data_IF_360136882245
#
_entry.id   IF_360136882245
#
_cell.length_a   1.000
_cell.length_b   1.000
_cell.length_c   1.000
_cell.angle_alpha   90.00
_cell.angle_beta   90.00
_cell.angle_gamma   90.00
#
_symmetry.space_group_name_H-M   'P 1'
#
loop_
_entity.id
_entity.type
_entity.pdbx_description
1 polymer ?
#
# COMPACT_ATOMS: atom_id res chain seq x y z
N UNK A 1 52.19 37.74 -33.48
CA UNK A 1 52.71 36.59 -32.37
C UNK A 1 51.15 36.49 -32.52
N UNK A 2 50.67 35.17 -32.61
CA UNK A 2 49.82 34.16 -32.96
C UNK A 2 50.04 32.82 -32.40
N UNK A 3 49.78 32.21 -30.96
CA UNK A 3 49.40 31.63 -30.04
C UNK A 3 48.24 30.90 -30.70
N UNK A 4 48.73 30.08 -31.82
CA UNK A 4 47.73 28.88 -31.88
C UNK A 4 48.19 27.32 -30.69
N UNK A 5 47.06 26.99 -30.10
CA UNK A 5 47.25 25.90 -28.86
C UNK A 5 47.63 24.53 -29.77
N UNK A 6 48.63 23.84 -29.38
CA UNK A 6 48.90 22.55 -30.00
C UNK A 6 47.76 21.85 -30.01
N UNK A 7 47.76 21.45 -31.99
CA UNK A 7 46.68 20.55 -32.26
C UNK A 7 46.81 18.73 -31.74
N UNK A 8 48.24 18.29 -31.31
CA UNK A 8 48.34 16.96 -31.40
C UNK A 8 48.73 16.65 -29.50
N UNK A 9 47.38 16.24 -28.82
CA UNK A 9 47.75 15.50 -27.92
C UNK A 9 45.77 15.52 -27.93
N UNK A 10 45.29 15.01 -29.02
CA UNK A 10 44.37 13.54 -28.74
C UNK A 10 44.69 12.57 -28.49
N UNK A 11 45.24 12.07 -27.48
CA UNK A 11 45.65 10.96 -27.11
C UNK A 11 44.71 10.09 -26.61
N UNK A 12 44.54 9.28 -27.62
CA UNK A 12 43.59 7.64 -27.79
C UNK A 12 43.22 7.66 -26.90
N UNK A 13 41.96 7.77 -25.87
CA UNK A 13 41.73 7.05 -24.86
C UNK A 13 41.58 5.71 -25.23
N UNK A 14 41.94 5.19 -24.30
CA UNK A 14 42.31 3.69 -24.96
C UNK A 14 40.95 3.10 -24.77
N UNK A 15 40.37 2.44 -26.06
CA UNK A 15 38.99 2.08 -26.27
C UNK A 15 38.58 1.21 -24.91
N UNK A 16 37.98 1.74 -24.15
CA UNK A 16 37.38 1.60 -22.92
C UNK A 16 37.18 -0.19 -23.04
N UNK A 17 38.59 -1.04 -22.56
CA UNK A 17 38.14 -2.17 -22.47
C UNK A 17 37.04 -2.73 -21.54
N UNK A 18 36.22 -3.28 -22.12
CA UNK A 18 34.81 -3.79 -21.17
C UNK A 18 34.90 -4.77 -19.99
N UNK A 19 35.49 -4.00 -19.01
CA UNK A 19 35.79 -4.65 -17.55
C UNK A 19 34.84 -6.15 -17.57
N UNK A 20 35.43 -6.85 -17.73
CA UNK A 20 34.48 -8.07 -17.32
C UNK A 20 33.65 -7.78 -16.30
N UNK A 21 32.49 -8.53 -16.43
CA UNK A 21 31.50 -8.03 -15.28
C UNK A 21 31.88 -9.41 -13.77
N UNK A 22 32.56 -9.96 -14.04
CA UNK A 22 32.97 -10.95 -12.95
C UNK A 22 34.46 -10.45 -12.60
N UNK A 23 35.26 -10.04 -11.90
CA UNK A 23 36.08 -9.10 -11.63
C UNK A 23 36.85 -10.03 -10.23
N UNK A 24 36.21 -10.48 -9.44
CA UNK A 24 36.90 -10.86 -8.13
C UNK A 24 36.19 -12.32 -7.36
N UNK A 25 37.16 -13.27 -6.68
CA UNK A 25 36.84 -14.16 -6.05
C UNK A 25 35.42 -13.90 -5.21
N UNK A 26 35.43 -13.06 -4.74
CA UNK A 26 34.15 -12.99 -4.00
C UNK A 26 32.93 -12.69 -5.09
N UNK A 27 32.68 -12.22 -6.52
CA UNK A 27 31.62 -12.38 -7.46
C UNK A 27 31.51 -13.76 -7.68
N UNK A 28 32.88 -14.48 -7.59
CA UNK A 28 32.38 -16.28 -8.43
C UNK A 28 31.70 -16.62 -6.86
N UNK A 29 32.39 -16.25 -5.16
CA UNK A 29 31.42 -16.97 -4.61
C UNK A 29 29.95 -16.73 -4.50
N UNK A 30 29.84 -15.56 -4.73
CA UNK A 30 28.35 -15.35 -4.71
C UNK A 30 27.66 -16.25 -5.86
N UNK A 31 28.43 -15.94 -6.91
CA UNK A 31 27.69 -16.73 -8.14
C UNK A 31 27.23 -18.11 -8.01
N UNK A 32 28.45 -18.96 -7.33
CA UNK A 32 28.24 -19.96 -6.90
C UNK A 32 27.30 -20.62 -5.95
N UNK A 33 27.71 -19.75 -4.98
CA UNK A 33 26.28 -19.73 -3.70
C UNK A 33 24.97 -19.56 -4.56
N UNK A 34 24.70 -18.73 -5.29
CA UNK A 34 23.18 -17.85 -5.43
C UNK A 34 23.22 -19.38 -6.95
N UNK A 35 23.86 -19.87 -7.71
CA UNK A 35 23.95 -21.31 -8.46
C UNK A 35 23.02 -22.35 -7.74
N UNK A 36 24.08 -22.93 -6.57
CA UNK A 36 23.24 -24.04 -5.67
C UNK A 36 21.97 -23.26 -4.91
N UNK A 37 21.78 -22.36 -4.74
CA UNK A 37 20.68 -22.06 -3.88
C UNK A 37 19.45 -22.01 -4.88
N UNK A 38 19.72 -21.66 -6.11
CA UNK A 38 18.83 -21.72 -7.14
C UNK A 38 17.67 -22.43 -7.39
N UNK A 39 17.29 -23.64 -7.11
CA UNK A 39 16.24 -24.99 -7.12
C UNK A 39 15.66 -24.28 -5.88
N UNK A 40 16.00 -23.89 -4.56
CA UNK A 40 15.45 -24.18 -3.30
C UNK A 40 14.69 -21.92 -3.20
N UNK A 41 15.65 -21.77 -3.68
CA UNK A 41 14.95 -19.99 -4.28
C UNK A 41 13.58 -20.22 -5.12
N UNK A 42 13.58 -21.04 -6.40
CA UNK A 42 12.88 -21.35 -6.96
C UNK A 42 11.67 -21.92 -6.14
N UNK A 43 11.67 -22.66 -5.33
CA UNK A 43 10.61 -23.11 -5.07
C UNK A 43 9.78 -21.86 -3.85
N UNK A 44 10.73 -21.29 -3.69
CA UNK A 44 10.49 -19.90 -2.76
C UNK A 44 9.60 -19.41 -3.36
N UNK A 45 10.17 -18.84 -4.70
CA UNK A 45 9.74 -17.83 -5.64
C UNK A 45 7.87 -18.28 -6.48
N UNK A 46 7.92 -19.59 -6.55
CA UNK A 46 6.71 -20.29 -7.25
C UNK A 46 5.57 -19.93 -6.08
N UNK A 47 6.20 -20.29 -4.32
CA UNK A 47 5.23 -19.98 -3.15
C UNK A 47 4.55 -18.40 -3.25
N UNK A 48 5.61 -17.74 -3.50
CA UNK A 48 5.34 -15.89 -3.07
C UNK A 48 4.66 -15.51 -4.57
N UNK A 49 4.56 -16.55 -5.93
CA UNK A 49 3.61 -16.41 -7.33
C UNK A 49 2.28 -16.77 -6.57
N UNK A 50 2.21 -17.66 -5.92
CA UNK A 50 0.93 -17.91 -5.38
C UNK A 50 -0.03 -17.08 -4.32
N UNK A 51 1.08 -16.19 -3.61
CA UNK A 51 0.61 -15.48 -2.73
C UNK A 51 0.62 -14.29 -3.09
N UNK A 52 -1.08 -13.56 -3.78
CA UNK A 52 -1.63 -12.35 -4.33
C UNK A 52 -0.83 -11.19 -4.08
N UNK A 53 -0.34 -10.79 -2.88
CA UNK A 53 -0.29 -9.93 -1.79
C UNK A 53 1.54 -9.54 -2.62
N UNK A 54 2.07 -10.66 -3.15
CA UNK A 54 3.27 -10.67 -3.11
C UNK A 54 4.12 -10.90 -5.22
N UNK A 55 2.69 -10.65 -5.83
CA UNK A 55 2.79 -10.91 -7.32
C UNK A 55 4.37 -10.09 -7.47
N UNK A 56 4.57 -9.24 -7.11
CA UNK A 56 5.78 -7.72 -7.74
C UNK A 56 6.95 -8.10 -7.23
N UNK A 57 7.22 -9.24 -6.29
CA UNK A 57 8.31 -9.42 -5.59
C UNK A 57 9.78 -9.67 -6.71
N UNK A 58 9.39 -10.19 -8.38
CA UNK A 58 10.39 -10.33 -8.99
C UNK A 58 11.74 -8.94 -8.72
N UNK A 59 10.56 -8.12 -8.84
CA UNK A 59 11.47 -6.54 -8.85
C UNK A 59 12.51 -6.14 -7.58
N UNK A 60 11.97 -6.87 -6.15
CA UNK A 60 12.86 -7.27 -5.60
C UNK A 60 14.36 -7.68 -5.32
N UNK A 61 14.37 -8.46 -6.44
CA UNK A 61 15.90 -9.30 -7.21
C UNK A 61 16.26 -8.36 -7.74
N UNK A 62 15.33 -7.38 -8.61
CA UNK A 62 16.47 -6.70 -9.48
C UNK A 62 17.26 -5.51 -8.72
N UNK A 63 16.92 -5.00 -7.54
CA UNK A 63 17.88 -4.10 -7.17
C UNK A 63 19.11 -4.45 -6.75
N UNK A 64 19.30 -5.82 -5.82
CA UNK A 64 20.65 -6.07 -5.91
C UNK A 64 21.27 -6.27 -7.19
N UNK A 65 20.50 -6.68 -8.68
CA UNK A 65 21.17 -7.11 -9.46
C UNK A 65 21.57 -5.85 -10.72
N UNK A 66 21.20 -4.86 -10.42
CA UNK A 66 21.51 -3.08 -10.80
C UNK A 66 22.83 -2.57 -9.71
N UNK A 67 22.80 -3.53 -8.30
CA UNK A 67 24.18 -2.80 -7.37
C UNK A 67 25.35 -3.22 -8.32
N UNK A 68 25.26 -4.49 -8.90
CA UNK A 68 26.74 -4.97 -9.35
C UNK A 68 27.09 -3.96 -10.55
N UNK A 69 26.38 -3.14 -11.44
CA UNK A 69 27.11 -2.56 -11.94
C UNK A 69 27.61 -0.65 -11.11
N UNK A 70 27.29 -0.46 -10.06
CA UNK A 70 27.76 0.75 -9.28
C UNK A 70 28.95 0.41 -8.03
N UNK A 71 29.51 -0.83 -7.88
CA UNK A 71 30.11 -1.46 -6.81
C UNK A 71 31.48 -0.91 -7.07
N UNK A 72 32.41 -0.68 -6.84
CA UNK A 72 34.21 -0.60 -6.91
C UNK A 72 34.56 -1.06 -5.50
N UNK A 73 35.44 -2.02 -6.12
CA UNK A 73 36.02 -2.98 -4.92
C UNK A 73 36.50 -2.04 -3.45
N UNK A 74 36.33 -2.39 -1.92
CA UNK A 74 36.57 -1.46 -1.39
C UNK A 74 38.52 -2.17 -1.74
N UNK A 75 39.46 -1.41 -1.53
CA UNK A 75 41.15 -1.31 -0.78
C UNK A 75 41.12 -1.90 0.23
N UNK A 76 41.57 -3.49 0.03
CA UNK A 76 41.92 -4.40 1.09
C UNK A 76 42.55 -4.02 2.76
N UNK A 77 42.55 -2.55 2.90
CA UNK A 77 43.01 -1.95 4.18
C UNK A 77 42.51 -1.92 5.50
N UNK A 78 40.84 -2.58 5.07
CA UNK A 78 39.47 -2.76 6.25
C UNK A 78 39.63 -4.25 6.65
N UNK A 79 40.63 -4.62 7.80
CA UNK A 79 40.66 -5.83 8.78
C UNK A 79 39.09 -6.58 8.81
N UNK A 80 38.51 -5.70 9.40
CA UNK A 80 37.04 -5.93 10.56
C UNK A 80 35.75 -6.31 9.38
N UNK A 81 35.94 -5.24 8.03
CA UNK A 81 35.05 -6.01 6.86
C UNK A 81 35.30 -7.22 6.38
N UNK A 82 36.64 -7.94 6.13
CA UNK A 82 36.87 -8.76 5.56
C UNK A 82 36.48 -9.94 6.04
N UNK A 83 36.39 -9.08 7.81
CA UNK A 83 36.36 -10.67 8.45
C UNK A 83 34.74 -11.00 8.84
N UNK A 84 34.00 -9.70 8.24
CA UNK A 84 32.54 -9.92 8.60
C UNK A 84 31.98 -10.48 7.00
N UNK A 85 32.77 -10.20 5.93
CA UNK A 85 32.14 -10.59 5.02
C UNK A 85 32.43 -12.49 4.85
N UNK A 86 33.84 -12.80 5.44
CA UNK A 86 34.07 -14.31 5.54
C UNK A 86 32.84 -14.49 6.63
N UNK A 87 32.82 -14.27 7.70
CA UNK A 87 31.99 -14.67 8.40
C UNK A 87 30.46 -14.65 8.23
N UNK A 88 29.67 -13.81 7.22
CA UNK A 88 28.91 -13.93 6.31
C UNK A 88 28.48 -15.10 5.36
N UNK A 89 29.59 -15.05 4.53
CA UNK A 89 29.57 -16.46 3.67
C UNK A 89 29.33 -17.67 4.06
N UNK A 90 29.99 -17.86 5.79
CA UNK A 90 30.33 -19.35 6.24
C UNK A 90 28.91 -19.15 6.57
N UNK A 91 28.26 -18.02 7.46
CA UNK A 91 26.62 -18.23 8.27
C UNK A 91 26.26 -18.66 6.96
N UNK A 92 25.96 -18.14 5.71
CA UNK A 92 25.13 -18.30 4.67
C UNK A 92 25.44 -19.40 3.86
N UNK A 93 26.71 -20.42 3.76
CA UNK A 93 27.05 -21.53 3.26
C UNK A 93 26.27 -22.57 4.46
N UNK A 94 25.98 -22.37 6.10
CA UNK A 94 25.76 -23.52 7.22
C UNK A 94 24.45 -22.81 6.53
N UNK A 95 23.74 -22.27 7.04
CA UNK A 95 22.27 -22.04 6.16
C UNK A 95 22.17 -22.47 5.24
N UNK A 96 22.86 -22.31 4.09
CA UNK A 96 22.22 -23.21 2.28
C UNK A 96 22.31 -24.34 3.07
N UNK A 97 23.38 -25.11 3.76
CA UNK A 97 23.53 -27.24 4.10
C UNK A 97 21.87 -27.01 5.22
N UNK A 98 21.76 -26.22 6.06
CA UNK A 98 20.35 -26.48 6.63
C UNK A 98 19.38 -26.66 6.04
N UNK A 99 19.07 -25.55 4.61
CA UNK A 99 18.14 -25.32 3.77
C UNK A 99 17.75 -26.81 2.75
N UNK A 100 19.01 -27.43 2.44
CA UNK A 100 18.83 -28.58 1.93
C UNK A 100 18.57 -30.01 3.20
N UNK A 101 19.04 -29.67 4.30
CA UNK A 101 18.40 -30.78 5.26
C UNK A 101 17.43 -31.01 5.50
N UNK A 102 16.67 -29.56 5.65
CA UNK A 102 15.03 -29.45 6.05
C UNK A 102 14.41 -28.97 5.17
N UNK A 103 14.86 -29.48 3.65
CA UNK A 103 14.08 -29.15 2.53
C UNK A 103 13.35 -27.49 2.83
N UNK A 104 13.99 -26.13 3.14
CA UNK A 104 13.31 -25.28 3.66
C UNK A 104 13.83 -24.08 2.44
N UNK A 105 12.65 -23.69 2.01
CA UNK A 105 12.77 -22.45 0.89
C UNK A 105 13.35 -21.18 1.75
N UNK A 106 12.86 -21.37 3.04
CA UNK A 106 12.67 -20.08 3.36
C UNK A 106 14.15 -19.88 3.63
N UNK A 107 14.82 -20.94 4.34
CA UNK A 107 16.53 -20.91 4.82
C UNK A 107 17.31 -20.40 3.60
N UNK A 108 16.68 -20.71 2.47
CA UNK A 108 17.71 -20.48 1.80
C UNK A 108 17.65 -19.22 1.19
N UNK A 109 16.57 -18.54 0.68
CA UNK A 109 16.25 -16.92 0.88
C UNK A 109 17.48 -16.39 1.51
N UNK A 110 17.09 -16.46 3.30
CA UNK A 110 18.51 -15.95 3.85
C UNK A 110 19.40 -16.37 3.63
N UNK A 111 20.13 -17.70 3.67
CA UNK A 111 21.71 -17.98 2.72
C UNK A 111 21.70 -17.16 1.84
N UNK A 112 20.81 -16.76 1.13
CA UNK A 112 21.04 -16.34 -0.43
C UNK A 112 21.35 -14.49 -0.13
N UNK A 113 20.59 -14.11 1.39
CA UNK A 113 21.13 -13.13 1.18
C UNK A 113 21.69 -12.09 1.90
N UNK A 114 22.32 -13.21 3.04
CA UNK A 114 23.58 -13.20 3.55
C UNK A 114 24.82 -13.39 2.89
N UNK A 115 25.06 -14.04 1.94
CA UNK A 115 25.87 -14.19 0.66
C UNK A 115 26.12 -12.43 -0.26
N UNK A 116 25.06 -12.47 0.04
CA UNK A 116 24.67 -10.63 -0.75
C UNK A 116 24.97 -9.71 -0.19
N UNK A 117 24.69 -9.97 1.07
CA UNK A 117 24.91 -8.79 2.14
C UNK A 117 26.68 -8.69 2.42
N UNK A 118 27.47 -10.11 2.82
CA UNK A 118 28.68 -10.25 2.18
C UNK A 118 29.19 -9.93 1.17
N UNK A 119 28.80 -10.36 0.25
CA UNK A 119 29.59 -9.59 -1.49
C UNK A 119 29.27 -8.03 -1.30
N UNK A 120 27.94 -7.50 -1.09
CA UNK A 120 27.94 -5.97 -1.03
C UNK A 120 28.78 -5.13 -0.01
N UNK A 121 29.13 -5.81 0.99
CA UNK A 121 30.12 -5.16 1.90
C UNK A 121 31.58 -4.68 1.72
N UNK A 122 32.28 -6.26 0.87
CA UNK A 122 33.21 -6.41 -0.41
C UNK A 122 33.55 -5.07 -1.45
N UNK A 123 32.19 -5.14 -1.80
CA UNK A 123 32.23 -4.52 -2.75
C UNK A 123 31.71 -2.62 -2.83
N UNK A 124 31.43 -2.52 -1.82
CA UNK A 124 30.80 -0.84 -1.52
C UNK A 124 32.08 -0.22 -0.38
N UNK A 125 33.57 -0.37 -0.43
CA UNK A 125 34.52 -0.72 0.10
C UNK A 125 34.49 1.05 0.87
N UNK A 126 33.94 2.11 0.54
CA UNK A 126 33.65 3.76 0.61
C UNK A 126 32.99 4.24 1.14
N UNK A 127 31.54 3.42 0.97
CA UNK A 127 30.46 3.74 0.82
C UNK A 127 29.88 3.62 2.48
N UNK A 128 29.44 4.37 2.78
CA UNK A 128 28.53 4.19 4.08
C UNK A 128 27.45 3.63 4.87
N UNK A 129 27.47 2.82 5.38
CA UNK A 129 26.83 1.72 5.78
C UNK A 129 25.09 1.71 5.55
N UNK A 130 24.53 2.76 5.36
CA UNK A 130 23.45 3.08 4.94
C UNK A 130 22.96 2.30 3.81
N UNK A 131 24.06 2.58 2.38
CA UNK A 131 23.44 1.93 1.47
C UNK A 131 23.61 0.77 1.08
N UNK A 132 24.22 0.20 2.27
CA UNK A 132 24.03 -1.54 2.51
C UNK A 132 22.94 -1.41 2.91
N UNK A 133 22.20 -1.46 3.70
CA UNK A 133 20.98 -1.33 4.35
C UNK A 133 20.05 -0.79 3.24
N UNK A 134 20.39 0.01 2.70
CA UNK A 134 18.99 0.16 1.49
C UNK A 134 19.30 -0.94 0.40
N UNK A 135 20.34 -1.23 -0.36
CA UNK A 135 20.51 -2.66 -1.28
C UNK A 135 20.40 -3.90 -0.56
N UNK A 136 20.23 -3.86 0.54
CA UNK A 136 19.48 -5.29 1.30
C UNK A 136 18.13 -5.24 1.56
N UNK A 137 17.52 -4.37 2.01
CA UNK A 137 16.35 -4.31 2.45
C UNK A 137 15.17 -4.66 1.44
N UNK A 138 15.23 -4.41 0.15
CA UNK A 138 14.36 -5.61 -0.19
C UNK A 138 14.94 -6.83 -0.34
N UNK A 139 15.57 -7.39 -0.79
CA UNK A 139 16.01 -8.80 -0.11
C UNK A 139 15.12 -8.96 1.58
N UNK A 140 15.39 -8.69 2.37
CA UNK A 140 14.59 -8.45 3.60
C UNK A 140 13.31 -8.73 3.57
N UNK A 141 12.66 -7.42 2.37
CA UNK A 141 11.09 -7.89 2.69
C UNK A 141 10.86 -9.01 1.97
N UNK A 142 11.43 -9.63 0.96
CA UNK A 142 11.14 -11.05 0.48
C UNK A 142 11.29 -11.82 1.43
N UNK A 143 12.05 -11.30 2.65
CA UNK A 143 12.26 -12.79 3.59
C UNK A 143 11.41 -12.93 4.63
N UNK A 144 10.86 -11.19 5.30
CA UNK A 144 10.18 -11.45 6.67
C UNK A 144 8.76 -11.79 6.18
N UNK A 145 8.38 -12.05 5.60
CA UNK A 145 6.73 -12.19 4.88
C UNK A 145 6.18 -13.53 5.30
N UNK A 146 6.68 -14.67 6.25
CA UNK A 146 5.92 -15.05 7.07
C UNK A 146 5.03 -14.81 8.38
N UNK A 147 4.85 -13.17 8.55
CA UNK A 147 4.27 -13.12 10.00
C UNK A 147 2.67 -12.75 9.46
N UNK A 148 2.02 -13.66 10.25
CA UNK A 148 0.26 -13.26 10.23
C UNK A 148 0.08 -11.76 10.21
N UNK A 149 0.66 -10.89 10.19
CA UNK A 149 0.14 -9.39 10.53
C UNK A 149 0.13 -8.89 9.18
N UNK A 150 0.49 -9.03 8.13
CA UNK A 150 0.37 -8.90 6.38
C UNK A 150 -1.25 -9.16 6.20
N UNK A 151 -1.92 -10.55 6.61
CA UNK A 151 -3.14 -10.77 6.38
C UNK A 151 -4.13 -9.45 7.42
N UNK A 152 -3.83 -9.20 8.59
CA UNK A 152 -4.32 -8.14 9.23
C UNK A 152 -4.68 -6.68 8.66
N UNK A 153 -3.14 -5.95 8.29
CA UNK A 153 -2.77 -4.58 7.52
C UNK A 153 -3.54 -4.91 5.93
N UNK A 154 -3.68 -6.03 5.55
CA UNK A 154 -4.50 -5.97 4.20
C UNK A 154 -6.02 -5.65 4.19
N UNK A 155 -6.47 -6.82 5.61
CA UNK A 155 -7.77 -6.88 5.93
C UNK A 155 -8.42 -5.42 6.49
N UNK A 156 -7.45 -4.89 7.23
CA UNK A 156 -7.58 -3.51 7.88
C UNK A 156 -7.99 -2.53 6.00
N UNK A 157 -6.73 -2.71 5.34
CA UNK A 157 -6.85 -1.57 4.27
C UNK A 157 -8.00 -2.02 3.32
N UNK A 158 -8.69 -3.43 3.28
CA UNK A 158 -9.61 -3.93 2.47
C UNK A 158 -11.07 -2.97 3.37
N UNK A 159 -11.05 -3.19 4.39
CA UNK A 159 -12.37 -2.27 4.96
C UNK A 159 -12.29 -0.87 4.79
N UNK A 160 -11.43 -0.12 5.60
CA UNK A 160 -10.91 1.37 5.13
C UNK A 160 -11.33 1.85 3.87
N UNK A 161 -10.89 0.89 2.86
CA UNK A 161 -10.94 1.02 0.99
C UNK A 161 -12.51 1.06 0.62
N UNK A 162 -12.84 0.57 1.16
CA UNK A 162 -14.50 0.07 0.97
C UNK A 162 -15.14 1.26 1.70
N UNK A 163 -14.86 1.33 2.95
CA UNK A 163 -15.71 2.29 3.73
C UNK A 163 -15.50 4.02 2.96
N UNK A 164 -14.46 4.02 2.71
CA UNK A 164 -13.64 5.34 1.86
C UNK A 164 -14.51 5.57 0.45
N UNK A 165 -14.10 4.41 0.06
CA UNK A 165 -15.24 4.50 -1.52
C UNK A 165 -16.54 4.56 -1.36
N UNK A 166 -17.05 4.18 -0.53
CA UNK A 166 -18.44 3.99 -0.46
C UNK A 166 -19.00 5.60 -0.13
N UNK A 167 -18.08 6.61 0.96
CA UNK A 167 -18.29 7.90 1.48
C UNK A 167 -17.88 8.53 -0.31
N UNK A 168 -17.08 8.31 -1.01
CA UNK A 168 -16.76 9.49 -2.09
C UNK A 168 -17.70 9.26 -2.95
N UNK A 169 -18.27 8.03 -3.02
CA UNK A 169 -19.69 7.09 -4.30
C UNK A 169 -20.89 8.21 -3.72
N UNK A 170 -21.27 8.36 -2.06
CA UNK A 170 -22.36 9.01 -1.73
C UNK A 170 -22.14 9.95 -2.18
N UNK A 171 -21.08 10.85 -2.10
CA UNK A 171 -20.81 12.34 -2.28
C UNK A 171 -20.98 12.52 -3.90
N UNK A 172 -20.61 11.36 -4.84
CA UNK A 172 -20.59 11.51 -5.84
C UNK A 172 -22.40 11.23 -6.85
N UNK A 173 -23.48 10.96 -5.75
CA UNK A 173 -24.58 10.56 -5.85
C UNK A 173 -24.87 9.03 -6.49
N UNK A 174 -23.55 8.36 -6.36
CA UNK A 174 -24.14 7.21 -6.81
C UNK A 174 -24.84 6.06 -5.74
N UNK A 175 -25.63 5.11 -6.58
CA UNK A 175 -26.50 4.33 -4.99
C UNK A 175 -25.09 3.42 -5.22
N UNK A 176 -24.92 2.62 -4.17
CA UNK A 176 -24.47 1.68 -3.20
C UNK A 176 -24.50 0.83 -2.16
N UNK A 177 -24.64 -0.36 -1.69
CA UNK A 177 -24.53 -0.63 -0.35
C UNK A 177 -22.76 -1.31 -0.18
N UNK A 178 -22.39 -0.59 0.85
CA UNK A 178 -20.72 -1.28 1.21
C UNK A 178 -21.27 -2.01 2.41
N UNK A 179 -20.39 -3.53 2.27
CA UNK A 179 -20.43 -4.45 3.72
C UNK A 179 -19.02 -5.04 3.91
N UNK A 180 -18.27 -4.69 4.43
CA UNK A 180 -17.46 -5.20 5.29
C UNK A 180 -16.29 -4.46 4.01
N UNK A 181 -15.77 -5.78 3.18
CA UNK A 181 -14.38 -5.02 2.19
C UNK A 181 -15.29 -5.36 0.51
N UNK A 182 -16.80 -5.49 0.54
CA UNK A 182 -17.50 -5.66 -0.62
C UNK A 182 -18.09 -4.16 -0.89
N UNK A 183 -18.58 -3.55 -2.00
CA UNK A 183 -19.16 -3.01 -2.18
C UNK A 183 -19.88 -2.93 -2.96
N UNK A 184 -21.43 -3.36 -3.16
CA UNK A 184 -22.73 -2.94 -4.11
C UNK A 184 -22.86 -2.43 -4.62
N UNK A 185 -22.63 -2.72 -6.46
CA UNK A 185 -23.23 -1.63 -7.46
C UNK A 185 -24.64 -2.43 -8.01
N UNK A 186 -24.98 -1.58 -8.61
CA UNK A 186 -26.49 -1.98 -9.72
C UNK A 186 -25.67 -3.01 -10.39
N UNK A 187 -24.20 -3.29 -10.98
CA UNK A 187 -24.09 -4.28 -11.99
C UNK A 187 -23.14 -5.48 -11.17
N UNK A 188 -22.93 -5.60 -10.00
CA UNK A 188 -22.79 -6.34 -8.77
C UNK A 188 -22.26 -6.24 -7.69
N UNK A 189 -21.85 -7.47 -6.76
CA UNK A 189 -20.61 -7.02 -6.09
C UNK A 189 -19.05 -6.55 -6.25
N UNK A 190 -18.57 -5.59 -5.52
CA UNK A 190 -17.36 -5.89 -6.26
C UNK A 190 -16.25 -5.13 -5.00
N UNK A 191 -15.29 -6.60 -4.64
CA UNK A 191 -14.39 -6.19 -3.55
C UNK A 191 -13.34 -5.64 -3.49
N UNK A 192 -12.99 -4.95 -2.45
CA UNK A 192 -11.75 -3.90 -2.31
C UNK A 192 -10.91 -4.83 -2.31
N UNK A 193 -10.64 -6.01 -2.11
CA UNK A 193 -9.31 -6.43 -2.56
C UNK A 193 -8.86 -6.85 -3.67
N UNK A 194 -9.98 -6.80 -4.55
CA UNK A 194 -9.38 -6.45 -6.01
C UNK A 194 -8.24 -5.88 -6.42
N UNK A 195 -8.26 -4.07 -5.17
CA UNK A 195 -7.78 -3.17 -5.95
C UNK A 195 -6.65 -3.23 -4.23
N UNK A 196 -6.58 -3.58 -3.61
CA UNK A 196 -5.65 -3.64 -2.54
C UNK A 196 -4.36 -4.18 -2.81
N UNK A 197 -4.75 -5.46 -3.15
CA UNK A 197 -3.98 -6.34 -3.54
C UNK A 197 -3.10 -6.10 -4.94
N UNK A 198 -3.34 -5.30 -5.60
CA UNK A 198 -2.90 -4.59 -6.67
C UNK A 198 -2.05 -3.63 -6.77
N UNK A 199 -2.85 -2.23 -6.60
CA UNK A 199 -2.16 -1.27 -6.51
C UNK A 199 -2.01 -0.52 -5.19
N UNK A 200 -3.11 -1.15 -4.20
CA UNK A 200 -2.79 -0.67 -3.11
C UNK A 200 -2.21 -1.76 -2.13
N UNK A 201 -1.39 -1.98 -3.15
CA UNK A 201 -0.37 -3.20 -1.90
C UNK A 201 0.69 -2.21 -1.54
N UNK A 202 1.23 -2.50 -0.24
CA UNK A 202 1.90 -1.50 0.67
C UNK A 202 3.09 -2.62 0.41
N UNK A 203 3.22 -3.53 -0.13
CA UNK A 203 4.86 -4.35 -0.58
C UNK A 203 5.36 -3.71 -1.82
N UNK A 204 4.55 -3.62 -2.73
CA UNK A 204 5.10 -3.26 -3.69
C UNK A 204 5.52 -2.02 -3.80
N UNK A 205 4.54 -0.34 -3.01
CA UNK A 205 4.89 0.43 -2.57
C UNK A 205 6.45 0.82 -1.87
N UNK A 206 6.58 0.24 -0.92
CA UNK A 206 7.54 -0.16 0.00
C UNK A 206 8.76 -0.49 -1.17
N UNK A 207 8.58 -1.58 -2.21
CA UNK A 207 9.97 -1.90 -3.09
C UNK A 207 9.81 -0.59 -3.90
N UNK A 208 9.36 -0.26 -4.61
CA UNK A 208 9.47 1.26 -5.38
C UNK A 208 9.98 2.38 -4.71
N UNK A 209 9.09 2.68 -3.20
CA UNK A 209 9.95 3.85 -2.68
C UNK A 209 11.14 3.49 -1.64
N UNK A 210 11.77 2.81 -1.80
CA UNK A 210 12.91 2.12 -1.95
C UNK A 210 13.71 2.16 -3.08
N UNK A 211 13.42 1.74 -3.79
CA UNK A 211 14.53 1.75 -5.13
C UNK A 211 14.29 3.49 -5.99
N UNK A 212 13.41 4.30 -5.41
CA UNK A 212 13.13 5.67 -5.99
C UNK A 212 14.36 6.58 -4.60
N UNK A 213 14.49 6.03 -3.63
CA UNK A 213 14.93 6.25 -2.65
C UNK A 213 16.69 6.02 -2.60
N UNK A 214 17.01 4.82 -3.43
CA UNK A 214 18.03 4.40 -3.72
C UNK A 214 18.52 5.08 -5.02
N UNK A 215 17.60 5.19 -6.00
CA UNK A 215 18.19 6.29 -7.64
C UNK A 215 18.65 7.89 -7.11
N UNK A 216 17.48 8.05 -6.28
CA UNK A 216 17.64 9.65 -6.38
C UNK A 216 18.64 10.00 -4.75
N UNK A 217 19.23 8.87 -4.31
CA UNK A 217 20.19 8.99 -3.23
C UNK A 217 20.08 10.23 -1.42
N UNK A 218 18.84 9.46 -1.07
CA UNK A 218 18.17 10.29 0.12
C UNK A 218 18.73 9.66 0.70
N UNK A 219 19.03 10.82 1.92
CA UNK A 219 19.41 10.72 3.11
C UNK A 219 18.48 9.53 3.63
N UNK A 220 19.14 8.33 4.52
CA UNK A 220 18.28 7.76 5.65
C UNK A 220 17.35 8.58 6.51
N UNK A 221 17.13 9.37 6.65
CA UNK A 221 15.80 9.94 7.84
C UNK A 221 14.93 10.13 7.06
N UNK A 222 14.88 10.84 5.67
CA UNK A 222 13.80 11.10 4.52
C UNK A 222 13.42 9.44 4.38
N UNK A 223 14.25 8.93 4.29
CA UNK A 223 13.48 7.19 3.73
C UNK A 223 12.66 6.77 4.56
N UNK A 224 13.52 6.61 5.71
CA UNK A 224 12.59 6.16 6.98
C UNK A 224 11.22 6.88 6.96
N UNK A 225 11.36 8.49 7.28
CA UNK A 225 9.62 9.38 6.91
C UNK A 225 9.14 8.79 6.04
N UNK A 226 9.94 8.52 4.77
CA UNK A 226 8.39 8.13 3.63
C UNK A 226 7.88 6.81 3.98
N UNK A 227 9.02 5.59 4.00
CA UNK A 227 8.53 4.42 4.71
C UNK A 227 7.67 4.20 5.21
N UNK A 228 7.27 5.05 6.88
CA UNK A 228 6.31 5.40 7.75
C UNK A 228 5.18 5.90 6.62
N UNK A 229 5.36 6.50 5.67
CA UNK A 229 3.97 6.99 5.18
C UNK A 229 3.34 5.85 3.95
N UNK A 230 4.31 4.70 3.80
CA UNK A 230 3.75 3.93 2.85
C UNK A 230 1.64 3.24 3.34
N UNK A 231 1.43 3.26 4.31
CA UNK A 231 0.20 2.80 4.57
C UNK A 231 -0.86 3.18 4.02
N UNK A 232 -0.59 5.11 4.38
CA UNK A 232 -1.02 6.13 3.62
C UNK A 232 -1.21 6.00 2.49
N UNK A 233 -0.16 6.02 1.88
CA UNK A 233 -0.40 5.71 0.13
C UNK A 233 -0.51 4.70 -0.47
N UNK A 234 -0.96 3.57 0.17
CA UNK A 234 -1.02 2.15 -0.22
C UNK A 234 -2.74 2.46 0.22
N UNK A 235 -3.12 2.98 1.13
CA UNK A 235 -4.68 3.15 1.17
C UNK A 235 -5.35 4.16 0.14
N UNK A 236 -4.71 5.47 -0.19
CA UNK A 236 -4.90 6.58 -1.03
C UNK A 236 -5.41 6.04 -2.21
N UNK A 237 -3.77 5.19 -2.49
CA UNK A 237 -4.39 4.25 -3.93
C UNK A 237 -5.11 3.50 -4.48
N UNK A 238 -5.25 2.76 -3.29
CA UNK A 238 -6.33 1.93 -2.98
C UNK A 238 -7.85 2.36 -3.47
N UNK A 239 -8.23 3.30 -2.47
CA UNK A 239 -9.56 4.17 -2.78
C UNK A 239 -9.53 5.09 -4.00
N UNK A 240 -8.56 5.71 -4.33
CA UNK A 240 -8.41 6.16 -5.82
C UNK A 240 -9.06 5.56 -7.00
N UNK A 241 -8.50 4.20 -6.83
CA UNK A 241 -8.28 3.32 -8.28
C UNK A 241 -9.92 2.71 -8.05
N UNK A 242 -10.32 2.14 -6.22
CA UNK A 242 -11.43 1.66 -6.36
C UNK A 242 -12.75 2.72 -6.81
N UNK A 243 -12.59 3.47 -6.34
CA UNK A 243 -13.66 4.95 -6.65
C UNK A 243 -13.51 5.30 -7.93
N UNK A 244 -12.85 5.22 -9.05
CA UNK A 244 -12.74 5.42 -10.26
C UNK A 244 -13.27 4.23 -10.65
N UNK A 245 -13.26 3.13 -10.62
CA UNK A 245 -13.66 1.70 -10.97
C UNK A 245 -15.01 2.04 -10.80
N UNK A 246 -15.67 1.76 -9.59
CA UNK A 246 -16.99 1.85 -9.33
C UNK A 246 -18.01 2.96 -10.05
N UNK A 247 -17.43 4.36 -9.92
CA UNK A 247 -17.39 5.63 -10.50
C UNK A 247 -17.77 4.97 -12.35
N UNK A 248 -16.66 4.85 -12.62
CA UNK A 248 -16.92 4.60 -14.29
C UNK A 248 -17.58 3.71 -14.65
N UNK A 249 -18.03 2.67 -14.14
CA UNK A 249 -18.74 1.45 -14.10
C UNK A 249 -20.30 1.87 -14.07
N UNK A 250 -20.84 2.32 -13.04
CA UNK A 250 -22.02 2.97 -12.26
C UNK A 250 -22.37 3.71 -13.97
N UNK A 251 -21.68 4.97 -13.85
CA UNK A 251 -21.42 5.99 -14.53
C UNK A 251 -21.90 6.07 -15.87
N UNK A 252 -20.70 5.26 -16.88
CA UNK A 252 -20.44 4.35 -17.91
C UNK A 252 -20.70 3.15 -18.82
N UNK A 253 -21.30 2.65 -17.21
CA UNK A 253 -20.97 0.90 -17.95
C UNK A 253 -19.54 0.11 -18.63
N UNK A 254 -18.73 1.06 -18.25
CA UNK A 254 -17.06 0.37 -18.64
C UNK A 254 -16.73 -0.03 -17.20
N UNK A 255 -16.07 -1.28 -17.19
CA UNK A 255 -15.63 -1.87 -16.74
C UNK A 255 -14.25 -2.05 -16.76
N UNK A 256 -13.26 -1.17 -15.70
CA UNK A 256 -12.35 -1.01 -15.81
C UNK A 256 -11.58 -1.92 -14.81
N UNK A 257 -12.40 -3.12 -13.97
CA UNK A 257 -11.64 -3.88 -13.69
C UNK A 257 -11.19 -5.25 -14.14
N UNK A 258 -11.30 -5.45 -15.12
CA UNK A 258 -11.11 -6.08 -16.18
C UNK A 258 -9.97 -6.01 -17.26
N UNK A 259 -9.72 -7.00 -17.83
CA UNK A 259 -8.46 -6.70 -18.70
C UNK A 259 -7.29 -5.90 -18.87
N UNK A 260 -7.10 -5.72 -20.06
CA UNK A 260 -5.78 -4.40 -20.14
C UNK A 260 -6.32 -3.03 -20.04
N UNK A 261 -7.27 -2.45 -19.34
CA UNK A 261 -7.77 -1.43 -18.83
C UNK A 261 -7.76 -1.27 -17.90
N UNK A 262 -7.56 -2.53 -17.12
CA UNK A 262 -7.12 -2.70 -15.38
C UNK A 262 -5.92 -2.31 -15.19
N UNK A 263 -5.42 -2.91 -16.15
CA UNK A 263 -3.49 -2.70 -15.81
C UNK A 263 -3.12 -1.49 -16.25
N UNK A 264 -3.69 -0.97 -17.09
CA UNK A 264 -3.37 0.91 -17.55
C UNK A 264 -4.30 2.21 -16.58
N UNK A 265 -5.51 1.50 -16.29
CA UNK A 265 -5.83 2.24 -15.06
C UNK A 265 -5.08 2.09 -13.53
N UNK A 266 -4.44 0.63 -13.30
CA UNK A 266 -3.52 0.15 -12.13
C UNK A 266 -2.09 1.67 -12.41
N UNK A 267 -1.98 1.35 -13.71
CA UNK A 267 -0.32 2.11 -13.62
C UNK A 267 -0.36 3.45 -13.83
N UNK A 268 -1.46 4.44 -14.30
CA UNK A 268 -1.87 5.36 -13.78
C UNK A 268 -2.18 5.84 -12.73
N UNK A 269 -2.61 5.06 -11.76
CA UNK A 269 -2.82 5.53 -10.18
C UNK A 269 -1.45 5.50 -9.80
N UNK A 270 -0.66 4.32 -10.13
CA UNK A 270 0.59 3.86 -9.50
C UNK A 270 1.59 5.04 -9.79
N UNK A 271 1.68 5.90 -11.08
CA UNK A 271 2.40 6.70 -11.42
C UNK A 271 2.29 7.84 -10.54
N UNK A 272 0.91 8.52 -10.31
CA UNK A 272 0.13 9.69 -10.02
C UNK A 272 0.93 9.42 -8.34
N UNK A 273 0.63 8.47 -7.45
CA UNK A 273 1.22 7.71 -6.28
C UNK A 273 2.21 8.05 -6.09
N UNK A 274 3.47 7.84 -6.97
CA UNK A 274 4.79 7.34 -6.78
C UNK A 274 5.48 9.16 -7.65
N UNK A 275 4.52 10.07 -8.37
CA UNK A 275 4.99 11.26 -8.37
C UNK A 275 4.80 12.17 -6.82
N UNK A 276 3.42 11.88 -6.43
CA UNK A 276 3.30 12.71 -4.93
C UNK A 276 4.52 12.21 -4.03
N UNK A 277 4.86 11.07 -3.60
CA UNK A 277 6.11 10.22 -3.03
C UNK A 277 7.09 10.77 -3.57
N UNK A 278 7.75 11.28 -4.22
CA UNK A 278 8.41 11.93 -4.74
C UNK A 278 8.42 13.29 -4.76
N UNK A 279 7.73 14.19 -5.13
CA UNK A 279 7.43 15.19 -4.46
C UNK A 279 7.43 15.41 -2.97
N UNK A 280 6.92 14.31 -2.03
CA UNK A 280 6.98 14.44 -0.49
C UNK A 280 8.25 14.28 -0.14
N UNK A 281 9.33 13.31 -0.79
CA UNK A 281 10.73 13.35 -0.57
C UNK A 281 11.21 14.63 -0.40
N UNK A 282 10.80 15.22 -1.28
CA UNK A 282 11.48 16.57 -1.72
C UNK A 282 11.47 17.31 -0.62
N UNK A 283 10.00 17.74 -0.43
CA UNK A 283 9.56 17.99 0.89
C UNK A 283 9.87 18.13 2.15
N UNK A 284 10.12 16.64 2.36
CA UNK A 284 11.25 16.56 3.61
C UNK A 284 12.29 16.90 3.41
N UNK A 285 12.68 16.50 2.68
CA UNK A 285 14.28 16.60 2.32
C UNK A 285 14.81 18.51 2.37
N UNK A 286 13.98 19.15 2.27
CA UNK A 286 13.74 20.32 2.58
C UNK A 286 13.32 21.00 3.81
N UNK A 287 12.47 20.42 4.62
CA UNK A 287 12.12 20.50 5.96
C UNK A 287 13.13 19.64 6.81
N UNK A 288 13.74 18.82 6.82
CA UNK A 288 15.20 18.43 6.93
C UNK A 288 16.39 18.80 6.53
N UNK A 289 16.76 20.14 5.84
CA UNK A 289 17.57 20.60 5.85
C UNK A 289 18.43 21.18 6.82
N UNK A 290 20.13 20.81 6.99
CA UNK A 290 20.71 21.82 8.07
C UNK A 290 20.76 23.10 8.52
N UNK A 291 20.17 23.29 9.79
CA UNK A 291 20.27 24.89 10.01
C UNK A 291 21.64 25.00 10.18
N UNK A 292 21.75 26.37 9.66
CA UNK A 292 22.84 26.90 8.86
C UNK A 292 23.45 28.12 9.77
N UNK A 293 22.16 28.85 10.55
CA UNK A 293 22.71 29.85 11.91
C UNK A 293 22.97 29.59 13.01
N UNK A 294 24.82 29.72 12.93
CA UNK A 294 25.54 29.50 14.12
C UNK A 294 25.24 30.27 14.96
N UNK A 295 24.30 30.61 15.77
CA UNK A 295 23.77 31.40 16.97
C UNK A 295 25.15 30.77 18.13
N UNK A 296 26.21 31.25 18.58
CA UNK A 296 26.71 30.45 19.97
C UNK A 296 26.33 30.17 21.11
N UNK A 297 24.68 30.38 20.95
CA UNK A 297 24.08 29.88 22.20
C UNK A 297 23.52 28.65 22.27
N UNK A 298 22.70 28.47 20.90
CA UNK A 298 22.17 27.44 20.66
C UNK A 298 23.07 26.28 19.87
N UNK A 299 24.45 26.36 20.03
CA UNK A 299 25.04 25.31 19.88
C UNK A 299 24.82 23.59 19.69
N UNK A 300 24.31 23.44 21.01
CA UNK A 300 24.34 22.15 21.34
C UNK A 300 22.67 21.35 20.56
N UNK A 301 21.55 21.94 20.61
CA UNK A 301 20.58 21.31 19.64
C UNK A 301 20.69 21.17 18.27
N UNK A 302 21.22 22.42 17.99
CA UNK A 302 21.35 22.81 16.27
C UNK A 302 22.44 21.32 15.98
N UNK A 303 23.45 21.22 16.24
CA UNK A 303 24.42 20.10 16.28
C UNK A 303 23.90 18.80 16.09
N UNK A 304 23.15 18.33 17.56
CA UNK A 304 22.26 17.77 17.86
C UNK A 304 21.54 17.09 16.22
N UNK A 305 20.34 18.35 16.30
CA UNK A 305 19.45 17.69 14.96
C UNK A 305 20.42 17.46 13.77
N UNK A 306 21.52 18.58 13.66
CA UNK A 306 22.26 18.58 12.06
C UNK A 306 22.46 16.66 12.37
N UNK A 307 23.10 15.96 13.28
CA UNK A 307 24.03 15.07 13.48
C UNK A 307 22.41 13.98 13.04
N UNK A 308 21.52 13.94 13.75
CA UNK A 308 20.29 12.72 13.55
C UNK A 308 20.00 12.80 12.19
N UNK A 309 19.95 14.82 11.79
CA UNK A 309 19.00 14.52 10.04
C UNK A 309 20.24 14.05 9.12
N UNK A 310 21.09 14.23 9.26
CA UNK A 310 22.31 14.02 8.29
C UNK A 310 22.69 12.59 8.49
N UNK A 311 22.44 11.89 9.55
CA UNK A 311 23.13 10.81 9.79
C UNK A 311 22.68 9.94 8.54
N UNK A 312 23.64 8.54 8.61
CA UNK A 312 25.16 8.80 8.61
C UNK A 312 25.88 9.62 7.86
N UNK A 313 25.41 10.51 7.02
CA UNK A 313 26.89 11.54 6.46
C UNK A 313 27.40 12.46 7.71
N UNK A 314 28.43 12.79 7.38
CA UNK A 314 29.12 13.79 8.16
C UNK A 314 28.45 14.97 7.62
N UNK A 315 28.14 15.85 8.53
CA UNK A 315 28.17 17.22 8.75
C UNK A 315 28.91 17.90 7.84
N UNK A 316 28.65 18.54 6.63
CA UNK A 316 29.08 19.34 6.09
C UNK A 316 29.55 20.78 6.97
N UNK A 317 29.23 20.76 7.70
CA UNK A 317 29.41 22.58 8.56
C UNK A 317 30.64 21.91 9.40
N UNK A 318 31.08 20.77 9.18
CA UNK A 318 32.76 20.85 10.07
C UNK A 318 33.45 21.23 9.18
N UNK A 319 33.57 20.72 7.88
CA UNK A 319 34.36 21.88 6.84
C UNK A 319 34.68 22.81 6.46
N UNK A 320 33.46 23.53 6.78
CA UNK A 320 32.91 24.89 6.25
C UNK A 320 33.79 26.13 6.97
N UNK A 321 34.61 26.13 7.75
CA UNK A 321 35.78 26.99 8.36
C UNK A 321 36.08 27.54 7.52
N UNK A 322 36.47 27.39 6.35
CA UNK A 322 36.94 28.01 4.99
C UNK A 322 36.42 28.87 4.13
N UNK A 323 34.69 28.12 4.21
CA UNK A 323 34.24 28.81 2.82
C UNK A 323 33.81 30.56 3.33
N UNK A 324 33.93 31.38 2.74
CA UNK A 324 33.46 32.93 2.75
C UNK A 324 31.55 32.59 3.01
N UNK A 325 31.15 33.58 3.93
CA UNK A 325 29.53 33.24 4.21
C UNK A 325 28.94 33.93 2.94
N UNK A 326 28.96 34.63 1.92
CA UNK A 326 28.74 35.12 0.68
C UNK A 326 28.38 33.92 -0.24
N UNK A 327 29.73 33.21 -0.32
CA UNK A 327 29.84 31.95 -1.51
C UNK A 327 28.34 30.64 -0.82
N UNK A 328 28.36 30.54 0.47
CA UNK A 328 27.33 30.00 1.36
C UNK A 328 26.11 30.45 0.97
N UNK A 329 25.76 31.63 1.09
CA UNK A 329 24.69 32.65 0.61
C UNK A 329 24.24 32.04 -0.53
N UNK A 330 24.97 32.21 -1.29
CA UNK A 330 24.88 31.96 -3.26
C UNK A 330 24.60 30.92 -3.07
N UNK A 331 24.84 29.93 -2.69
CA UNK A 331 24.36 28.15 -2.71
C UNK A 331 23.10 27.90 -2.66
N UNK A 332 23.14 28.56 -1.03
CA UNK A 332 21.70 28.37 -0.52
C UNK A 332 20.85 28.86 -1.22
N UNK A 333 20.92 30.03 -1.84
CA UNK A 333 19.62 30.75 -2.26
C UNK A 333 19.45 30.28 -3.72
N UNK A 334 20.27 29.72 -4.37
CA UNK A 334 19.90 28.80 -6.04
C UNK A 334 19.42 27.52 -5.69
N UNK A 335 19.80 26.76 -4.52
CA UNK A 335 19.21 25.86 -3.90
C UNK A 335 17.67 25.89 -3.85
N UNK A 336 17.63 27.07 -2.64
CA UNK A 336 16.34 27.28 -1.97
C UNK A 336 15.00 27.91 -3.09
N UNK A 337 16.04 28.80 -3.46
CA UNK A 337 14.93 29.46 -5.25
C UNK A 337 14.33 28.67 -5.73
N UNK A 338 14.79 27.74 -6.46
CA UNK A 338 14.36 27.24 -7.55
C UNK A 338 13.83 25.79 -7.34
N UNK A 339 13.28 25.52 -6.22
CA UNK A 339 13.11 24.27 -5.29
C UNK A 339 11.29 24.30 -4.21
N UNK A 340 11.44 25.87 -3.88
CA UNK A 340 10.07 26.31 -3.44
C UNK A 340 8.96 25.85 -4.08
N UNK A 341 8.72 25.95 -5.19
CA UNK A 341 7.37 25.18 -5.85
C UNK A 341 6.81 23.82 -5.67
N UNK A 342 7.76 23.13 -5.66
CA UNK A 342 7.95 22.05 -5.44
C UNK A 342 7.68 21.59 -4.23
N UNK A 343 8.41 22.25 -2.46
CA UNK A 343 8.15 21.74 -1.63
C UNK A 343 7.11 22.40 -1.16
N UNK A 344 6.13 23.41 -1.57
CA UNK A 344 4.98 23.87 -1.40
C UNK A 344 3.76 22.85 -1.86
N UNK A 345 4.04 22.49 -3.02
CA UNK A 345 3.20 21.25 -3.85
C UNK A 345 3.12 19.83 -2.95
N UNK A 346 4.77 19.44 -2.26
CA UNK A 346 4.66 17.77 -1.79
C UNK A 346 4.22 18.24 -0.42
N UNK A 347 3.95 19.17 0.29
CA UNK A 347 3.25 19.89 1.47
C UNK A 347 1.67 19.92 1.58
N UNK A 348 1.52 20.78 0.39
CA UNK A 348 0.03 20.68 0.05
C UNK A 348 -0.24 19.80 -0.32
N UNK A 349 0.27 18.60 -1.21
CA UNK A 349 -0.37 17.63 -1.04
C UNK A 349 -0.40 16.28 -0.12
N UNK A 350 0.37 16.26 0.92
CA UNK A 350 0.45 15.66 2.34
C UNK A 350 -0.44 15.99 2.96
N UNK A 351 -0.96 17.87 2.96
CA UNK A 351 -1.70 18.30 3.82
C UNK A 351 -3.42 17.50 3.10
N UNK A 352 -3.02 17.39 2.00
CA UNK A 352 -4.43 17.25 1.03
C UNK A 352 -4.89 16.24 1.54
N UNK A 353 -3.84 15.09 1.52
CA UNK A 353 -4.49 13.57 1.26
C UNK A 353 -4.75 13.40 2.98
N UNK A 354 -3.77 13.70 3.75
CA UNK A 354 -4.51 14.00 5.18
C UNK A 354 -5.46 14.57 6.16
N UNK A 355 -6.01 15.69 5.12
CA UNK A 355 -7.04 16.64 5.41
C UNK A 355 -8.24 16.16 4.95
N UNK A 356 -8.42 15.50 2.91
CA UNK A 356 -9.21 14.40 2.47
C UNK A 356 -8.95 13.69 3.69
N UNK A 357 -8.84 12.47 4.18
CA UNK A 357 -8.77 11.76 5.01
C UNK A 357 -9.25 11.16 6.02
N UNK A 358 -8.79 12.66 7.06
CA UNK A 358 -9.34 12.85 8.03
C UNK A 358 -11.18 13.48 7.31
N UNK A 359 -11.39 14.28 6.55
CA UNK A 359 -12.78 14.37 6.41
C UNK A 359 -13.47 13.20 5.91
N UNK A 360 -13.02 12.43 5.06
CA UNK A 360 -13.48 11.08 4.85
C UNK A 360 -13.83 10.35 6.21
N UNK A 361 -13.03 10.12 7.42
CA UNK A 361 -13.42 9.72 8.56
C UNK A 361 -14.05 10.03 9.50
N UNK A 362 -14.20 11.45 9.07
CA UNK A 362 -14.85 12.22 10.16
C UNK A 362 -16.62 12.18 9.26
N UNK A 363 -16.59 12.22 7.84
CA UNK A 363 -17.99 11.96 7.44
C UNK A 363 -18.45 10.42 7.04
N UNK A 364 -17.57 9.54 7.56
CA UNK A 364 -17.72 8.43 8.12
C UNK A 364 -18.20 7.95 9.64
N UNK A 365 -17.68 8.96 10.50
CA UNK A 365 -18.01 8.98 11.79
C UNK A 365 -18.86 9.76 12.39
N UNK A 366 -18.87 10.96 12.07
CA UNK A 366 -20.51 11.79 12.01
C UNK A 366 -21.34 10.98 11.32
N UNK A 367 -21.94 10.38 12.65
CA UNK A 367 -23.65 9.58 12.48
C UNK A 367 -24.56 10.64 12.03
N UNK A 368 -24.11 12.28 12.26
CA UNK A 368 -25.04 13.42 11.67
C UNK A 368 -24.71 13.93 10.65
N UNK A 369 -23.92 13.81 9.40
CA UNK A 369 -23.79 13.91 8.40
C UNK A 369 -25.62 13.19 7.67
N UNK A 370 -26.48 14.10 7.66
CA UNK A 370 -27.78 13.54 6.73
C UNK A 370 -26.84 13.13 5.19
N UNK A 371 -26.72 11.59 5.53
CA UNK A 371 -25.99 10.81 4.54
C UNK A 371 -27.27 10.93 3.52
N UNK A 372 -27.46 12.28 2.35
CA UNK A 372 -28.48 12.37 1.39
C UNK A 372 -29.77 11.84 2.61
N UNK A 373 -30.48 11.93 3.37
CA UNK A 373 -31.63 11.54 3.69
C UNK A 373 -31.86 10.59 3.03
N UNK A 374 -32.38 8.95 3.21
CA UNK A 374 -31.86 8.20 2.08
C UNK A 374 -33.87 8.76 1.52
N UNK A 375 -33.31 8.93 0.25
CA UNK A 375 -34.55 9.73 -0.42
C UNK A 375 -35.71 9.55 -0.25
N UNK A 376 -36.71 10.17 0.31
CA UNK A 376 -37.37 9.31 1.26
C UNK A 376 -38.41 9.23 0.19
N UNK A 377 -38.82 8.46 -0.80
CA UNK A 377 -40.26 8.57 -1.24
C UNK A 377 -41.06 8.89 -0.34
N UNK A 378 -41.25 10.45 -0.26
CA UNK A 378 -42.89 10.75 0.37
C UNK A 378 -43.40 9.43 -0.04
N UNK A 379 -43.99 8.82 1.01
CA UNK A 379 -44.94 8.03 0.72
C UNK A 379 -46.28 8.26 0.83
N UNK A 380 -46.56 9.95 0.77
CA UNK A 380 -47.64 10.39 0.14
C UNK A 380 -47.78 10.35 -1.35
N UNK A 381 -47.42 9.52 -1.72
CA UNK A 381 -47.60 8.55 -2.83
C UNK A 381 -47.99 7.06 -2.23
N UNK A 382 -49.54 7.08 -2.02
CA UNK A 382 -50.20 5.94 -1.61
C UNK A 382 -49.72 4.98 -2.76
N UNK A 383 -49.14 5.28 -3.85
CA UNK A 383 -49.01 4.32 -5.61
C UNK A 383 -47.86 3.66 -5.36
N UNK A 384 -46.92 4.10 -4.19
CA UNK A 384 -45.45 3.00 -4.04
C UNK A 384 -45.05 2.34 -3.35
N UNK A 385 -45.95 2.38 -2.24
CA UNK A 385 -45.45 1.24 -1.50
C UNK A 385 -46.21 -0.02 -2.00
N UNK A 386 -45.58 -1.47 -1.78
CA UNK A 386 -46.23 -2.62 -2.17
C UNK A 386 -47.63 -2.89 -1.44
N UNK A 387 -48.55 -3.13 -2.24
CA UNK A 387 -49.54 -3.55 -1.68
C UNK A 387 -50.04 -5.23 -1.29
N UNK A 388 -51.53 -5.12 -0.42
CA UNK A 388 -51.39 -6.74 0.02
C UNK A 388 -52.04 -7.44 -1.33
N UNK A 389 -51.86 -6.52 -2.57
CA UNK A 389 -52.76 -7.37 -3.61
C UNK A 389 -51.74 -7.41 -4.63
N UNK A 390 -50.49 -7.25 -4.79
CA UNK A 390 -49.55 -6.85 -5.70
C UNK A 390 -48.37 -8.27 -5.95
N UNK A 391 -48.72 -9.27 -4.54
CA UNK A 391 -48.61 -10.76 -5.23
C UNK A 391 -50.02 -11.24 -5.26
N UNK A 392 -50.46 -12.08 -6.50
CA UNK A 392 -51.43 -12.91 -6.72
C UNK A 392 -52.28 -13.09 -5.23
N UNK A 393 -53.76 -12.99 -5.69
CA UNK A 393 -54.06 -13.54 -4.51
C UNK A 393 -55.17 -14.87 -5.53
N UNK A 394 -54.96 -16.08 -5.73
CA UNK A 394 -54.40 -17.04 -5.12
C UNK A 394 -53.21 -17.35 -5.54
N UNK A 395 -51.97 -17.31 -5.14
CA UNK A 395 -50.42 -18.26 -4.96
C UNK A 395 -50.69 -19.44 -4.81
N UNK A 396 -50.38 -20.11 -6.31
CA UNK A 396 -50.49 -21.31 -6.29
C UNK A 396 -51.63 -22.40 -5.94
N UNK A 397 -52.76 -22.02 -5.63
CA UNK A 397 -54.04 -22.35 -5.04
C UNK A 397 -54.26 -22.25 -3.35
N UNK A 398 -52.91 -21.30 -2.83
CA UNK A 398 -52.82 -20.94 -1.69
C UNK A 398 -53.73 -19.93 -1.25
N UNK A 399 -54.74 -19.29 -0.32
CA UNK A 399 -55.62 -17.85 -0.13
C UNK A 399 -54.63 -17.25 0.35
N UNK A 400 -54.24 -16.15 0.62
CA UNK A 400 -53.57 -14.78 1.28
C UNK A 400 -54.75 -15.01 2.53
N UNK A 401 -54.08 -15.25 3.92
CA UNK A 401 -54.35 -14.90 4.84
C UNK A 401 -53.98 -13.38 6.02
N UNK A 402 -52.75 -13.35 5.42
CA UNK A 402 -52.67 -11.95 6.27
C UNK A 402 -51.83 -11.28 5.35
N UNK A 403 -51.61 -9.59 5.17
CA UNK A 403 -50.32 -9.20 4.61
C UNK A 403 -50.15 -7.95 5.94
N UNK A 404 -48.76 -7.20 6.09
CA UNK A 404 -48.35 -6.81 7.24
C UNK A 404 -47.55 -6.05 7.21
N UNK A 405 -47.68 -4.90 6.35
CA UNK A 405 -46.50 -3.52 6.26
C UNK A 405 -45.74 -3.36 7.45
N UNK A 406 -44.75 -3.87 7.90
CA UNK A 406 -43.69 -3.36 9.05
C UNK A 406 -42.84 -1.90 8.43
N UNK A 407 -43.31 -0.62 9.33
CA UNK A 407 -42.46 0.55 9.69
C UNK A 407 -42.26 -0.01 10.67
N UNK A 408 -40.24 -0.27 10.80
CA UNK A 408 -39.27 -0.36 12.09
C UNK A 408 -39.09 0.89 11.85
N UNK A 409 -39.36 2.02 13.11
CA UNK A 409 -37.93 2.88 13.41
C UNK A 409 -37.72 2.64 14.64
N UNK A 410 -36.58 2.17 14.51
CA UNK A 410 -35.61 1.26 15.17
C UNK A 410 -34.42 2.58 15.70
N UNK A 411 -34.16 3.19 14.41
CA UNK A 411 -33.29 4.66 14.59
C UNK A 411 -33.66 5.45 13.72
N UNK A 412 -33.10 6.97 13.62
CA UNK A 412 -33.03 7.85 12.54
C UNK A 412 -32.20 7.26 11.50
N UNK A 413 -31.74 6.22 10.86
CA UNK A 413 -31.36 5.72 9.98
C UNK A 413 -31.94 4.51 9.53
N UNK A 414 -32.88 4.18 9.61
CA UNK A 414 -33.07 2.79 9.64
C UNK A 414 -34.73 2.76 9.63
N UNK A 415 -35.59 3.56 9.03
CA UNK A 415 -36.79 3.29 8.09
C UNK A 415 -36.68 2.22 7.72
N UNK A 416 -37.34 0.82 8.05
CA UNK A 416 -37.22 -0.61 7.56
C UNK A 416 -38.75 -0.41 6.79
N UNK A 417 -39.36 -0.73 5.72
CA UNK A 417 -40.27 -0.87 5.37
C UNK A 417 -40.29 -2.18 4.69
N UNK A 418 -40.98 -3.55 5.46
CA UNK A 418 -40.56 -4.67 5.38
C UNK A 418 -42.27 -5.48 5.18
N UNK A 419 -42.57 -5.58 3.99
CA UNK A 419 -43.74 -6.66 3.33
C UNK A 419 -43.57 -7.96 3.71
N UNK A 420 -44.68 -8.18 4.59
CA UNK A 420 -44.79 -10.08 4.67
C UNK A 420 -46.26 -9.99 4.16
N UNK A 421 -45.90 -10.99 2.99
CA UNK A 421 -47.69 -11.79 2.68
C UNK A 421 -47.53 -13.11 3.10
N UNK A 422 -48.75 -13.75 4.14
CA UNK A 422 -49.09 -15.16 4.78
C UNK A 422 -50.05 -15.68 4.06
N UNK A 423 -49.47 -16.94 3.15
CA UNK A 423 -50.12 -17.46 2.61
C UNK A 423 -50.79 -19.47 3.21
N UNK A 424 -51.83 -19.57 3.06
CA UNK A 424 -52.55 -20.93 3.83
C UNK A 424 -52.97 -21.60 2.77
N UNK A 425 -52.30 -22.43 2.73
CA UNK A 425 -53.19 -23.97 1.94
C UNK A 425 -53.56 -25.41 3.13
N UNK A 426 -54.44 -26.00 3.60
CA UNK A 426 -54.46 -27.38 4.34
C UNK A 426 -53.82 -26.61 5.42
N UNK A 427 -52.84 -27.16 5.68
CA UNK A 427 -51.95 -27.13 6.95
C UNK A 427 -50.59 -26.55 6.74
N UNK A 428 -50.50 -26.24 5.44
CA UNK A 428 -49.49 -25.23 5.20
C UNK A 428 -49.04 -23.94 5.42
N UNK A 429 -48.30 -23.51 5.61
CA UNK A 429 -48.07 -22.03 5.97
C UNK A 429 -47.30 -21.65 5.20
N UNK A 430 -47.22 -19.93 4.18
CA UNK A 430 -46.05 -19.86 3.27
C UNK A 430 -45.98 -18.47 3.77
N UNK A 431 -44.56 -17.73 3.80
CA UNK A 431 -44.68 -16.51 4.34
C UNK A 431 -43.42 -15.64 3.37
N UNK A 432 -43.96 -14.90 2.48
CA UNK A 432 -42.91 -14.13 1.59
C UNK A 432 -42.61 -13.00 2.20
N UNK A 433 -41.49 -12.68 2.10
CA UNK A 433 -41.41 -11.33 2.71
C UNK A 433 -40.33 -10.13 2.21
N UNK A 434 -40.48 -9.24 2.20
CA UNK A 434 -39.83 -8.43 0.76
C UNK A 434 -39.25 -6.92 1.81
N UNK A 435 -37.61 -7.01 1.72
CA UNK A 435 -37.25 -5.82 2.64
C UNK A 435 -36.75 -4.74 1.50
N UNK A 436 -37.71 -3.87 1.62
CA UNK A 436 -37.01 -2.50 0.82
C UNK A 436 -35.24 -2.56 0.56
N UNK A 437 -34.90 -2.49 -0.86
CA UNK A 437 -33.01 -1.98 -0.75
C UNK A 437 -32.89 -0.60 0.32
N UNK A 438 -32.15 -1.32 1.13
CA UNK A 438 -31.45 0.21 1.74
C UNK A 438 -30.52 0.89 0.56
N UNK A 439 -30.25 2.55 1.20
CA UNK A 439 -29.73 2.96 0.72
C UNK A 439 -28.51 3.62 1.74
N UNK A 440 -26.53 3.99 1.79
CA UNK A 440 -26.33 3.73 2.95
C UNK A 440 -25.48 2.83 3.18
N UNK A 441 -24.33 2.85 4.40
CA UNK A 441 -23.50 1.86 5.17
C UNK A 441 -24.43 1.18 5.93
N UNK A 442 -24.45 0.26 5.64
CA UNK A 442 -24.95 -0.57 7.39
C UNK A 442 -23.97 -2.03 7.56
N UNK A 443 -23.42 -2.04 8.81
CA UNK A 443 -23.04 -3.45 9.25
C UNK A 443 -23.83 -4.73 9.20
N UNK A 444 -23.87 -5.54 8.20
CA UNK A 444 -24.34 -6.16 8.17
C UNK A 444 -24.80 -7.67 9.47
N UNK A 445 -23.64 -7.34 9.96
CA UNK A 445 -23.50 -8.54 11.55
C UNK A 445 -24.97 -7.65 12.56
N UNK A 446 -25.25 -6.43 12.63
CA UNK A 446 -26.24 -6.21 13.34
C UNK A 446 -27.41 -6.25 12.74
N UNK A 447 -27.97 -7.05 11.39
CA UNK A 447 -29.30 -7.11 10.99
C UNK A 447 -29.41 -8.81 9.82
N UNK A 448 -28.24 -9.34 10.16
CA UNK A 448 -28.49 -11.01 9.36
C UNK A 448 -27.52 -11.38 10.19
N UNK A 449 -26.68 -11.51 11.11
CA UNK A 449 -26.54 -12.49 12.23
C UNK A 449 -26.71 -12.42 13.07
N UNK A 450 -28.63 -11.86 13.89
CA UNK A 450 -28.98 -12.29 14.01
C UNK A 450 -29.49 -13.85 13.93
N UNK A 451 -28.94 -14.94 14.51
CA UNK A 451 -28.97 -15.92 13.81
C UNK A 451 -30.56 -16.25 13.85
N UNK A 452 -31.07 -16.96 13.27
CA UNK A 452 -32.67 -17.46 13.02
C UNK A 452 -32.82 -18.72 14.14
N UNK A 453 -32.84 -18.19 15.53
CA UNK A 453 -32.71 -18.95 16.79
C UNK A 453 -34.34 -18.75 16.81
N UNK A 454 -34.76 -18.00 16.81
CA UNK A 454 -36.31 -17.54 16.76
C UNK A 454 -37.47 -18.93 16.21
N UNK A 455 -36.43 -19.56 15.69
CA UNK A 455 -36.93 -21.02 14.76
C UNK A 455 -37.29 -21.61 16.21
N UNK A 456 -36.76 -21.57 17.04
CA UNK A 456 -37.07 -22.12 18.21
C UNK A 456 -37.71 -22.32 19.33
N UNK A 457 -38.59 -20.53 18.82
CA UNK A 457 -39.46 -20.39 19.84
C UNK A 457 -40.96 -20.66 19.52
N UNK A 458 -41.45 -21.25 18.17
CA UNK A 458 -42.58 -21.21 17.77
C UNK A 458 -43.18 -22.83 17.92
N UNK A 459 -42.04 -23.49 18.69
CA UNK A 459 -42.36 -24.60 19.39
C UNK A 459 -42.78 -24.84 20.82
N UNK A 460 -42.79 -23.51 21.30
CA UNK A 460 -43.34 -23.49 23.18
C UNK A 460 -44.76 -23.00 23.03
N UNK A 461 -45.40 -22.86 22.09
CA UNK A 461 -46.86 -22.32 22.16
C UNK A 461 -48.22 -23.64 21.98
N UNK A 462 -47.54 -24.86 21.74
CA UNK A 462 -48.48 -26.41 22.40
C UNK A 462 -48.60 -26.21 23.57
N UNK A 463 -49.10 -25.96 24.42
CA UNK A 463 -50.67 -26.17 25.35
C UNK A 463 -51.21 -24.97 26.07
N UNK A 464 -52.09 -25.33 26.24
CA UNK A 464 -53.69 -24.74 26.92
C UNK A 464 -54.67 -24.78 25.75
N UNK A 465 -55.01 -25.75 25.89
CA UNK A 465 -56.27 -26.16 26.03
C UNK A 465 -57.13 -26.98 27.14
N UNK A 466 -57.44 -26.05 27.86
CA UNK A 466 -58.58 -26.40 29.11
C UNK A 466 -60.03 -25.87 28.80
N UNK A 467 -60.57 -27.38 28.60
CA UNK A 467 -62.08 -26.97 29.07
C UNK A 467 -63.16 -26.36 28.23
#
# INVERSE_FOLDING_TARGET
MDNAPPEDLQAELPASEAKPILRDVTDWLLLVAILGLLPMIALHCVDLWYRTDLKFFPILFLVPLFSLRKGKLASHTQKLRSQFTVGLFAAGGVGALLSALYFSPWLALLAGTLCAIGWLLQRFGQLEWYQLVSWTLPLWVAMLLPISDAADLTRWLETETARATSTLLDISSIPQLAANDLVHLRSGPISANLVCRDVGNPYLLLTLVLLMSMWTKRIVSVTVMTLLTIPLWAWLAAVSHFFLGCYLLEAQEKNIFAGYRNVASQAGVLVVVLGSIWCMQYAIQVLLSPFTAYSTTASGVHKFFNWAVLWPGKDPLRKRRSLTDDELAKRIGNVVGNKYPLVILGVAGLLLAIGGGYAIVRISNDREFERMMPLSFPIDDENTALAGTDLADPFNGMKQVNFEAFHRTESAYSEQYEFRWTYLADRQRITIQVDLPRRGYYRIEEFYETPVNELSDLRSSTSRIDD
#
